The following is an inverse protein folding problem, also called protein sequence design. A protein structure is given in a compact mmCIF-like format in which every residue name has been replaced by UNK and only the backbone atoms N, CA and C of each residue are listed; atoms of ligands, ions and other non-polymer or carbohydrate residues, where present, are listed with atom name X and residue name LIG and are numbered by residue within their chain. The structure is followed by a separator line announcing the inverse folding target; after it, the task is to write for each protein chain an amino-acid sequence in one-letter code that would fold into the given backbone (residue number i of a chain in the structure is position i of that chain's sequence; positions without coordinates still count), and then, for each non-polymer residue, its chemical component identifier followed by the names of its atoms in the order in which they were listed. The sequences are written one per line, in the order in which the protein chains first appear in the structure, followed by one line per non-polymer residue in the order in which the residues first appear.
data_IF_796806469909
#
_entry.id   IF_796806469909
#
_cell.length_a   1.000
_cell.length_b   1.000
_cell.length_c   1.000
_cell.angle_alpha   90.00
_cell.angle_beta   90.00
_cell.angle_gamma   90.00
#
_symmetry.space_group_name_H-M   'P 1'
#
loop_
_entity.id
_entity.type
_entity.pdbx_description
1 polymer ?
#
# COMPACT_ATOMS: atom_id res chain seq x y z
N UNK A 1 6.86 -42.36 -15.95
CA UNK A 1 5.76 -41.51 -14.48
C UNK A 1 6.23 -40.75 -13.29
N UNK A 2 7.05 -41.41 -12.80
CA UNK A 2 8.23 -40.41 -11.97
C UNK A 2 8.90 -39.58 -12.11
N UNK A 3 9.00 -39.00 -13.14
CA UNK A 3 9.71 -38.13 -13.46
C UNK A 3 9.15 -36.85 -13.86
N UNK A 4 7.72 -37.28 -14.55
CA UNK A 4 6.70 -36.11 -14.70
C UNK A 4 6.12 -35.89 -13.73
N UNK A 5 5.81 -36.32 -12.72
CA UNK A 5 5.60 -36.12 -10.94
C UNK A 5 6.50 -34.87 -10.55
N UNK A 6 7.75 -35.07 -10.82
CA UNK A 6 8.71 -34.52 -10.14
C UNK A 6 8.96 -33.20 -10.75
N UNK A 7 8.81 -33.30 -12.47
CA UNK A 7 8.67 -31.94 -13.18
C UNK A 7 7.33 -30.91 -12.67
N UNK A 8 6.31 -31.67 -12.65
CA UNK A 8 5.03 -30.95 -11.90
C UNK A 8 5.32 -30.34 -10.61
N UNK A 9 5.64 -30.89 -9.80
CA UNK A 9 6.13 -30.46 -8.66
C UNK A 9 6.72 -29.48 -8.49
N UNK A 10 8.18 -29.23 -9.21
CA UNK A 10 8.92 -28.22 -9.61
C UNK A 10 7.98 -26.96 -10.21
N UNK A 11 7.53 -27.00 -11.20
CA UNK A 11 6.49 -25.86 -11.63
C UNK A 11 5.05 -25.60 -10.37
N UNK A 12 4.45 -26.16 -9.41
CA UNK A 12 3.92 -26.07 -8.63
C UNK A 12 4.56 -24.87 -7.25
N UNK A 13 6.36 -25.64 -6.80
CA UNK A 13 7.35 -24.53 -6.31
C UNK A 13 7.52 -23.47 -6.59
N UNK A 14 7.47 -23.30 -8.27
CA UNK A 14 7.97 -22.23 -8.56
C UNK A 14 6.68 -20.86 -8.48
N UNK A 15 5.62 -21.45 -8.30
CA UNK A 15 4.53 -19.72 -8.33
C UNK A 15 4.38 -19.43 -6.63
N UNK A 16 5.17 -19.90 -5.98
CA UNK A 16 4.88 -19.74 -4.38
C UNK A 16 5.73 -18.82 -4.03
N UNK A 17 5.89 -17.64 -4.65
CA UNK A 17 6.68 -16.56 -4.38
C UNK A 17 5.90 -15.03 -4.51
N UNK A 18 4.79 -15.12 -3.48
CA UNK A 18 3.88 -14.01 -3.55
C UNK A 18 4.30 -13.46 -2.10
N UNK A 19 5.30 -12.38 -3.07
CA UNK A 19 6.01 -11.36 -2.05
C UNK A 19 4.72 -10.57 -1.28
N UNK A 20 4.60 -9.94 -0.03
CA UNK A 20 3.62 -9.40 0.27
C UNK A 20 3.47 -7.91 0.32
N UNK A 21 3.38 -7.87 -0.87
CA UNK A 21 3.05 -6.49 -1.71
C UNK A 21 2.20 -5.57 -0.64
N UNK A 22 2.68 -4.22 -0.14
CA UNK A 22 1.53 -3.45 0.81
C UNK A 22 0.38 -3.55 0.07
N UNK A 23 -0.94 -3.31 0.55
CA UNK A 23 -1.98 -3.34 0.34
C UNK A 23 -2.63 -2.42 -0.31
N UNK A 24 -2.58 -2.40 -2.06
CA UNK A 24 -3.30 -1.36 -2.35
C UNK A 24 -4.85 -0.96 -2.65
N UNK A 25 -5.09 -0.12 -2.59
CA UNK A 25 -6.31 -0.16 -2.40
C UNK A 25 -7.42 1.35 -3.52
N UNK A 26 -8.47 1.22 -3.65
CA UNK A 26 -9.38 1.63 -4.63
C UNK A 26 -10.77 2.18 -3.87
N UNK A 27 -11.32 3.25 -4.18
CA UNK A 27 -12.40 4.16 -3.90
C UNK A 27 -12.51 5.13 -5.37
N UNK A 28 -13.76 5.73 -5.08
CA UNK A 28 -14.25 6.52 -6.30
C UNK A 28 -14.41 7.85 -5.77
N UNK A 29 -14.42 8.71 -5.72
CA UNK A 29 -14.75 10.08 -5.48
C UNK A 29 -14.84 11.15 -6.68
N UNK A 30 -15.02 12.40 -6.40
CA UNK A 30 -15.23 13.43 -7.03
C UNK A 30 -14.07 14.52 -7.04
N UNK A 31 -13.38 14.93 -7.63
CA UNK A 31 -12.20 15.89 -8.13
C UNK A 31 -12.71 16.99 -7.64
N UNK A 32 -11.61 17.60 -6.82
CA UNK A 32 -12.16 18.76 -6.51
C UNK A 32 -10.97 19.94 -6.79
N UNK A 33 -9.65 19.73 -6.83
CA UNK A 33 -8.62 19.98 -7.11
C UNK A 33 -7.57 19.24 -7.85
N UNK A 34 -6.91 19.80 -9.02
CA UNK A 34 -6.17 19.62 -9.55
C UNK A 34 -4.29 19.97 -9.69
N UNK A 35 -3.69 20.07 -9.34
CA UNK A 35 -2.21 20.48 -9.52
C UNK A 35 -1.30 19.92 -9.90
N UNK A 36 0.01 20.02 -10.32
CA UNK A 36 0.81 19.74 -10.81
C UNK A 36 1.66 18.73 -10.29
N UNK A 37 1.62 18.82 -9.12
CA UNK A 37 2.29 17.27 -8.33
C UNK A 37 0.68 16.33 -7.15
N UNK A 38 -0.42 17.56 -7.43
CA UNK A 38 -1.29 16.69 -6.26
C UNK A 38 -2.78 17.06 -6.99
N UNK A 39 -3.50 16.15 -6.35
CA UNK A 39 -4.64 15.75 -6.47
C UNK A 39 -5.60 15.98 -5.61
N UNK A 40 -6.99 16.82 -5.67
CA UNK A 40 -7.65 16.70 -3.84
C UNK A 40 -8.89 15.77 -4.55
N UNK A 41 -9.43 14.77 -4.05
CA UNK A 41 -10.77 14.24 -4.54
C UNK A 41 -11.73 13.84 -3.18
N UNK A 42 -12.86 14.45 -3.18
CA UNK A 42 -13.93 14.16 -2.23
C UNK A 42 -14.64 12.62 -2.33
N UNK A 43 -14.19 12.56 -0.84
CA UNK A 43 -14.94 11.02 -0.30
C UNK A 43 -15.92 11.31 0.94
N UNK A 44 -17.07 11.36 0.61
CA UNK A 44 -18.37 11.64 1.27
C UNK A 44 -18.21 13.11 1.61
N UNK A 45 -17.62 13.22 2.90
CA UNK A 45 -17.56 14.53 3.57
C UNK A 45 -15.64 15.24 4.01
N UNK A 46 -15.07 13.92 3.48
CA UNK A 46 -13.84 14.40 3.64
C UNK A 46 -12.96 14.64 2.49
N UNK A 47 -11.84 15.76 1.99
CA UNK A 47 -11.21 15.65 0.94
C UNK A 47 -9.63 15.16 1.00
N UNK A 48 -9.43 14.47 0.35
CA UNK A 48 -8.54 13.59 0.19
C UNK A 48 -7.31 14.23 -0.81
N UNK A 49 -5.84 14.77 -0.34
CA UNK A 49 -5.00 14.89 -1.41
C UNK A 49 -3.98 14.23 -1.37
N UNK A 50 -3.98 13.76 -3.00
CA UNK A 50 -3.36 12.36 -3.55
C UNK A 50 -1.92 13.38 -4.48
N UNK A 51 -0.93 12.91 -3.53
CA UNK A 51 0.26 13.01 -4.58
C UNK A 51 0.34 12.38 -6.07
N UNK A 52 0.87 13.33 -6.70
CA UNK A 52 1.36 12.73 -8.38
C UNK A 52 2.75 12.91 -8.54
N UNK A 53 3.09 12.07 -9.24
CA UNK A 53 4.44 11.80 -10.60
C UNK A 53 4.66 11.53 -11.40
N UNK A 54 5.58 11.13 -12.00
CA UNK A 54 5.99 10.85 -13.13
C UNK A 54 5.40 9.30 -13.02
N UNK A 55 5.24 8.51 -12.69
CA UNK A 55 5.01 6.97 -12.51
C UNK A 55 3.19 7.04 -11.88
N UNK A 56 2.63 7.79 -11.97
CA UNK A 56 1.55 8.00 -11.69
C UNK A 56 0.48 7.68 -13.17
N UNK A 57 -0.24 6.76 -13.31
CA UNK A 57 -0.83 6.81 -14.42
C UNK A 57 -2.42 7.60 -14.50
N UNK A 58 -2.50 8.22 -15.36
CA UNK A 58 -3.61 9.46 -15.16
C UNK A 58 -4.25 8.45 -16.65
N UNK A 59 -5.81 7.67 -16.68
CA UNK A 59 -6.25 7.40 -17.55
C UNK A 59 -7.50 8.54 -17.61
N UNK A 60 -7.85 9.05 -18.69
CA UNK A 60 -9.27 9.68 -19.13
C UNK A 60 -9.38 11.44 -18.79
N UNK A 61 -9.94 12.28 -18.76
CA UNK A 61 -10.25 13.38 -18.09
C UNK A 61 -10.42 13.52 -16.99
N UNK A 62 -9.27 14.07 -16.11
CA UNK A 62 -8.89 14.11 -14.98
C UNK A 62 -9.07 16.21 -14.82
N UNK A 63 -10.23 16.18 -14.63
CA UNK A 63 -10.67 17.65 -14.33
C UNK A 63 -11.31 18.11 -13.07
N UNK A 64 -11.53 19.32 -12.86
CA UNK A 64 -12.43 19.62 -11.05
C UNK A 64 -14.17 19.00 -11.46
N UNK A 65 -14.71 18.27 -10.57
CA UNK A 65 -15.99 17.84 -10.66
C UNK A 65 -16.31 16.52 -11.55
N UNK A 66 -15.03 15.82 -12.20
CA UNK A 66 -15.07 14.63 -12.50
C UNK A 66 -15.19 13.23 -11.55
N UNK A 67 -15.78 12.04 -11.61
CA UNK A 67 -15.93 11.08 -10.97
C UNK A 67 -14.99 10.56 -11.06
N UNK A 68 -13.43 10.41 -10.50
CA UNK A 68 -12.78 9.56 -10.59
C UNK A 68 -12.49 8.33 -9.70
N UNK A 69 -12.15 7.03 -9.85
CA UNK A 69 -11.46 6.19 -9.19
C UNK A 69 -10.09 6.41 -8.91
N UNK A 70 -9.77 6.45 -7.63
CA UNK A 70 -8.41 6.38 -6.82
C UNK A 70 -8.06 5.13 -6.39
N UNK A 71 -6.68 4.87 -6.80
CA UNK A 71 -6.07 3.62 -6.62
C UNK A 71 -4.74 4.04 -6.19
N UNK A 72 -4.36 3.59 -5.12
CA UNK A 72 -3.19 4.22 -3.79
C UNK A 72 -2.37 2.72 -3.11
N UNK A 73 -1.74 2.96 -2.90
CA UNK A 73 -0.87 1.86 -1.98
C UNK A 73 -0.33 2.97 -0.79
N UNK A 74 -0.68 2.51 0.76
CA UNK A 74 0.04 3.86 1.35
C UNK A 74 1.31 3.45 1.99
N UNK A 75 2.65 4.26 1.77
CA UNK A 75 3.88 4.54 1.98
C UNK A 75 4.22 5.21 2.91
N UNK A 76 4.74 4.29 4.08
CA UNK A 76 5.18 5.55 5.43
C UNK A 76 6.34 6.18 5.05
N UNK A 77 6.41 7.30 5.24
CA UNK A 77 7.57 8.38 4.94
C UNK A 77 8.72 8.07 6.11
N UNK A 78 8.44 7.97 7.25
CA UNK A 78 8.76 8.10 8.39
C UNK A 78 8.34 7.40 9.35
N UNK A 79 8.89 6.39 9.99
CA UNK A 79 8.03 5.46 11.52
C UNK A 79 9.10 5.47 12.44
N UNK A 80 8.47 6.34 13.34
CA UNK A 80 9.26 6.89 14.78
C UNK A 80 8.67 5.53 15.92
N UNK A 81 9.30 4.25 16.34
CA UNK A 81 8.74 4.30 17.75
C UNK A 81 9.48 4.74 19.20
N UNK A 82 8.41 5.40 20.03
CA UNK A 82 9.15 5.55 21.27
C UNK A 82 8.98 4.26 22.08
N UNK A 83 10.65 4.37 22.93
CA UNK A 83 10.12 3.34 23.37
C UNK A 83 9.45 3.27 25.05
N UNK A 84 8.90 2.24 24.66
CA UNK A 84 8.25 2.40 26.48
C UNK A 84 9.48 2.07 26.69
N UNK A 85 9.64 2.32 28.12
CA UNK A 85 10.24 2.28 29.20
C UNK A 85 9.37 1.29 30.03
N UNK A 86 9.71 -0.10 30.03
CA UNK A 86 9.66 -1.48 30.43
C UNK A 86 10.70 -1.71 31.21
N UNK A 87 11.00 -1.29 32.61
CA UNK A 87 12.26 -1.52 33.56
C UNK A 87 12.37 -3.21 33.49
N UNK A 88 13.53 -3.37 33.39
CA UNK A 88 14.14 -4.76 33.24
C UNK A 88 14.11 -4.50 34.89
N UNK A 89 13.60 -5.60 35.69
CA UNK A 89 13.87 -5.70 37.26
C UNK A 89 13.49 -7.53 37.46
N UNK A 90 15.01 -8.22 37.04
CA UNK A 90 15.73 -9.08 37.79
C UNK A 90 14.51 -10.44 37.98
N UNK A 91 14.76 -11.04 37.19
CA UNK A 91 14.85 -12.51 37.38
C UNK A 91 16.90 -12.80 37.68
N UNK A 92 16.85 -12.24 38.81
CA UNK A 92 18.04 -13.48 38.97
C UNK A 92 18.96 -13.07 40.44
N UNK A 93 18.52 -13.99 41.59
CA UNK A 93 19.20 -14.26 42.48
C UNK A 93 19.11 -15.72 43.23
N UNK A 94 19.78 -16.90 42.27
CA UNK A 94 20.37 -18.15 43.11
C UNK A 94 20.65 -18.08 44.48
N UNK A 95 19.50 -18.66 45.13
CA UNK A 95 20.28 -19.66 46.22
C UNK A 95 19.04 -20.86 46.86
#
# INVERSE_FOLDING_TARGET
MKKLFLAVLVVILAVSFAVAAPKTYQWTGEVTEVKDDTVSVKKGKEIWQIARDKDTKISGDLKVGSKVTVEYTMKAVKIEGKADKKADKKEEKKK
#
